data_IF_424830235878
#
_entry.id   IF_424830235878
#
_cell.length_a   1.000
_cell.length_b   1.000
_cell.length_c   1.000
_cell.angle_alpha   90.00
_cell.angle_beta   90.00
_cell.angle_gamma   90.00
#
_symmetry.space_group_name_H-M   'P 1'
#
loop_
_entity.id
_entity.type
_entity.pdbx_description
1 polymer ?
#
# COMPACT_ATOMS: atom_id res chain seq x y z
N UNK A 1 4.87 -3.57 6.36
CA UNK A 1 3.44 -2.43 6.04
C UNK A 1 3.58 -2.62 4.58
N UNK A 2 1.90 -2.51 4.53
CA UNK A 2 1.63 -2.61 2.72
C UNK A 2 1.56 -1.13 2.25
N UNK A 3 2.06 -0.93 0.77
CA UNK A 3 2.24 0.11 0.74
C UNK A 3 1.51 1.48 0.26
N UNK A 4 -0.12 1.03 0.44
CA UNK A 4 -1.22 1.47 0.11
C UNK A 4 -2.19 1.71 1.66
N UNK A 5 -1.12 1.34 2.60
CA UNK A 5 -2.02 0.79 4.13
C UNK A 5 -2.81 -0.50 3.64
N UNK A 6 -3.29 -0.14 5.39
CA UNK A 6 -4.57 -1.32 5.10
C UNK A 6 -5.39 -1.00 4.83
N UNK A 7 -6.31 -2.31 4.13
CA UNK A 7 -7.95 -2.21 3.17
C UNK A 7 -8.94 -2.00 4.24
N UNK A 8 -9.65 -0.71 4.49
CA UNK A 8 -11.20 -0.47 5.32
C UNK A 8 -11.94 -1.79 5.01
N UNK A 9 -12.88 -1.69 5.32
CA UNK A 9 -14.09 -2.59 5.70
C UNK A 9 -15.24 -2.59 3.87
N UNK A 10 -14.99 -0.86 4.04
CA UNK A 10 -15.38 -0.26 3.05
C UNK A 10 -14.96 -0.64 1.43
N UNK A 11 -13.42 -0.28 1.83
CA UNK A 11 -12.61 -1.12 0.34
C UNK A 11 -13.00 -2.52 -0.13
N UNK A 12 -13.22 -3.37 1.12
CA UNK A 12 -13.14 -4.35 0.81
C UNK A 12 -14.58 -4.80 0.27
N UNK A 13 -15.86 -4.61 0.91
CA UNK A 13 -17.00 -4.23 0.10
C UNK A 13 -16.73 -4.31 -1.87
N UNK A 14 -16.88 -3.01 -1.92
CA UNK A 14 -15.94 -2.22 -3.07
C UNK A 14 -15.82 -3.60 -3.82
N UNK A 15 -14.45 -4.20 -3.45
CA UNK A 15 -13.78 -4.92 -3.79
C UNK A 15 -14.83 -6.38 -4.17
N UNK A 16 -15.60 -6.51 -3.25
CA UNK A 16 -16.09 -8.08 -3.23
C UNK A 16 -17.33 -7.29 -4.80
N UNK A 17 -18.05 -6.25 -4.85
CA UNK A 17 -18.84 -5.91 -6.02
C UNK A 17 -18.14 -6.35 -7.06
N UNK A 18 -17.10 -5.94 -7.54
CA UNK A 18 -16.52 -6.75 -9.00
C UNK A 18 -16.22 -8.03 -8.88
N UNK A 19 -16.41 -8.71 -8.04
CA UNK A 19 -16.52 -10.29 -8.36
C UNK A 19 -17.45 -10.51 -8.65
N UNK A 20 -18.61 -10.43 -7.85
CA UNK A 20 -20.20 -10.25 -8.36
C UNK A 20 -20.41 -9.63 -9.87
N UNK A 21 -19.63 -8.69 -10.38
CA UNK A 21 -19.95 -8.04 -11.98
C UNK A 21 -19.38 -9.36 -12.71
N UNK A 22 -20.38 -8.87 -13.67
CA UNK A 22 -19.84 -10.08 -14.85
C UNK A 22 -18.58 -9.58 -15.53
N UNK A 23 -17.79 -8.80 -15.15
CA UNK A 23 -16.40 -8.49 -15.71
C UNK A 23 -15.52 -9.56 -14.81
N UNK A 24 -15.59 -10.18 -14.03
CA UNK A 24 -14.95 -11.46 -13.10
C UNK A 24 -15.33 -12.75 -13.55
N UNK A 25 -16.60 -13.12 -14.58
CA UNK A 25 -16.87 -13.86 -14.60
C UNK A 25 -16.04 -15.18 -15.07
N UNK A 26 -14.87 -15.58 -14.89
CA UNK A 26 -14.06 -16.60 -15.38
C UNK A 26 -12.97 -16.79 -14.44
N UNK A 27 -13.18 -15.33 -13.34
CA UNK A 27 -12.23 -15.76 -12.29
C UNK A 27 -12.99 -16.39 -11.22
N UNK A 28 -11.91 -17.78 -11.00
CA UNK A 28 -12.64 -18.38 -10.22
C UNK A 28 -11.31 -19.69 -9.47
N UNK A 29 -11.41 -20.15 -8.40
CA UNK A 29 -10.35 -21.08 -7.45
C UNK A 29 -9.07 -20.20 -7.02
N UNK A 30 -9.34 -18.50 -6.87
CA UNK A 30 -8.36 -17.52 -6.58
C UNK A 30 -8.18 -17.00 -5.30
N UNK A 31 -6.92 -17.36 -4.72
CA UNK A 31 -7.01 -16.47 -3.17
C UNK A 31 -6.41 -15.39 -3.66
N UNK A 32 -7.68 -14.49 -3.66
CA UNK A 32 -7.48 -12.56 -4.19
C UNK A 32 -6.96 -11.91 -2.64
N UNK A 33 -5.61 -11.63 -3.18
CA UNK A 33 -5.22 -10.14 -1.87
C UNK A 33 -5.96 -8.93 -2.21
N UNK A 34 -6.26 -8.40 -1.30
CA UNK A 34 -6.87 -7.14 -1.38
C UNK A 34 -6.35 -6.80 0.47
N UNK A 35 -5.42 -6.01 0.35
CA UNK A 35 -4.46 -5.96 1.48
C UNK A 35 -3.83 -4.49 1.24
N UNK A 36 -3.80 -3.75 0.64
CA UNK A 36 -3.18 -2.69 -0.19
C UNK A 36 -1.95 -2.92 -0.27
N UNK A 37 -1.28 -4.26 -0.70
CA UNK A 37 -0.02 -4.84 -1.27
C UNK A 37 0.92 -5.36 -0.19
N UNK A 38 0.33 -5.98 0.86
CA UNK A 38 1.13 -6.45 1.87
C UNK A 38 1.47 -7.26 1.05
N UNK A 39 0.84 -8.42 0.83
CA UNK A 39 0.80 -9.93 0.67
C UNK A 39 2.18 -10.07 -0.61
N UNK A 40 2.62 -9.00 -1.57
CA UNK A 40 3.51 -9.11 -2.06
C UNK A 40 4.90 -8.45 -1.43
N UNK A 41 4.89 -8.12 -0.43
CA UNK A 41 6.05 -7.06 0.67
C UNK A 41 6.47 -8.32 0.99
N UNK A 42 8.03 -8.31 0.46
CA UNK A 42 8.98 -9.11 1.52
C UNK A 42 9.66 -8.15 2.67
N UNK A 43 9.92 -6.90 2.27
CA UNK A 43 10.63 -6.03 3.42
C UNK A 43 10.08 -4.77 2.55
N UNK A 44 9.27 -3.89 3.68
CA UNK A 44 8.62 -2.61 3.54
C UNK A 44 9.67 -1.42 4.05
N UNK A 45 10.49 -1.11 3.56
CA UNK A 45 11.25 0.36 4.47
C UNK A 45 10.86 0.81 5.28
N UNK A 46 9.02 1.46 5.48
CA UNK A 46 8.32 1.59 6.12
C UNK A 46 8.40 0.77 7.74
N UNK A 47 8.23 -0.66 7.18
CA UNK A 47 8.30 -0.99 8.70
C UNK A 47 10.26 -0.78 9.40
N UNK A 48 11.15 -1.05 8.80
CA UNK A 48 12.61 -0.54 8.86
C UNK A 48 12.47 1.06 9.33
N UNK A 49 11.65 1.83 8.71
CA UNK A 49 11.77 2.98 9.18
C UNK A 49 10.96 3.74 10.08
N UNK A 50 9.73 2.80 10.84
CA UNK A 50 9.18 2.84 12.30
C UNK A 50 9.91 3.58 13.01
N UNK A 51 11.17 2.87 13.34
CA UNK A 51 12.42 3.76 14.15
C UNK A 51 12.71 4.92 13.63
N UNK A 52 12.31 5.60 12.65
CA UNK A 52 12.53 7.08 12.70
C UNK A 52 11.79 7.56 11.69
N UNK A 53 10.67 8.22 11.63
CA UNK A 53 9.70 9.15 11.21
C UNK A 53 10.20 10.53 10.60
N UNK A 54 10.41 10.22 9.23
CA UNK A 54 10.93 11.24 8.77
C UNK A 54 12.46 11.54 7.63
N UNK A 55 12.87 9.98 7.66
CA UNK A 55 13.58 9.53 6.96
C UNK A 55 13.83 9.77 5.31
N UNK A 56 14.80 10.92 4.38
CA UNK A 56 14.69 10.21 2.85
C UNK A 56 14.79 9.09 2.15
N UNK A 57 13.97 8.70 1.43
CA UNK A 57 13.74 7.59 0.31
C UNK A 57 15.02 7.79 -0.94
N UNK A 58 15.78 7.20 -0.76
CA UNK A 58 17.30 6.84 -1.39
C UNK A 58 17.21 5.88 -2.51
N UNK A 59 16.07 5.03 -2.59
CA UNK A 59 16.11 4.23 -3.49
C UNK A 59 15.27 4.88 -4.51
N UNK A 60 14.79 5.58 -4.71
CA UNK A 60 14.14 6.96 -5.66
C UNK A 60 14.76 7.91 -5.86
N UNK A 61 14.97 8.11 -7.46
CA UNK A 61 15.73 9.92 -7.87
C UNK A 61 13.93 10.77 -7.55
N UNK A 62 13.11 10.87 -7.19
CA UNK A 62 12.36 11.52 -7.32
C UNK A 62 11.31 11.44 -6.07
N UNK A 63 10.33 12.11 -5.62
CA UNK A 63 9.80 11.84 -4.22
C UNK A 63 10.15 11.13 -3.69
N UNK A 64 11.23 11.46 -2.92
CA UNK A 64 11.89 10.93 -2.09
C UNK A 64 11.43 11.34 -0.32
N UNK A 65 10.35 12.15 -0.36
CA UNK A 65 9.68 12.39 0.97
C UNK A 65 8.23 11.88 0.67
N UNK A 66 7.61 10.78 0.13
CA UNK A 66 6.31 11.16 -0.06
C UNK A 66 5.14 10.92 0.96
N UNK A 67 5.81 10.83 2.70
CA UNK A 67 4.89 10.95 3.81
C UNK A 67 5.27 12.60 4.23
N UNK A 68 5.86 13.57 3.59
CA UNK A 68 5.70 14.66 4.52
C UNK A 68 7.47 14.29 5.24
N UNK A 69 7.85 15.13 6.27
CA UNK A 69 9.24 14.91 7.19
C UNK A 69 10.67 15.79 5.90
N UNK A 70 10.05 16.41 4.62
CA UNK A 70 11.24 16.72 4.13
C UNK A 70 12.33 18.11 5.12
N UNK A 71 13.16 18.72 4.91
CA UNK A 71 13.30 19.72 5.37
C UNK A 71 13.47 21.32 5.06
N UNK A 72 12.04 20.91 4.13
CA UNK A 72 11.20 22.57 4.32
C UNK A 72 9.97 22.58 5.21
N UNK A 73 9.76 21.96 5.58
CA UNK A 73 8.46 21.32 6.77
C UNK A 73 9.10 21.63 8.02
N UNK A 74 10.32 21.43 8.67
CA UNK A 74 11.19 22.19 9.70
C UNK A 74 11.79 23.29 9.66
N UNK A 75 11.14 24.55 9.04
CA UNK A 75 11.24 25.70 9.18
C UNK A 75 10.16 26.53 9.97
#
# INVERSE_FOLDING_TARGET
>A
MSPLGNATAEDCADYVLTLFSDLTRKVTMQNLYHDGGFSSMGMSRRAMKTYERGMRFDDVHEHQYPFGGGPEEQK
#
